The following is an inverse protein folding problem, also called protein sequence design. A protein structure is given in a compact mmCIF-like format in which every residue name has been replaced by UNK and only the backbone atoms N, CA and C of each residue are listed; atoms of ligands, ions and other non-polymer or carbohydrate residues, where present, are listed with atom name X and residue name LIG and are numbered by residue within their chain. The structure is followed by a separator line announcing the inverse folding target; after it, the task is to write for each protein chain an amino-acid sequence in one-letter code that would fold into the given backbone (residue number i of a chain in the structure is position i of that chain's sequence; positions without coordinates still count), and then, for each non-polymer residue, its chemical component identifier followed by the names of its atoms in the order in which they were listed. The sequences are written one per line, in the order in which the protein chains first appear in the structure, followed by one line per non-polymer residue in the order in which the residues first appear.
data_IF_954663567256
#
_entry.id   IF_954663567256
#
_cell.length_a   1.000
_cell.length_b   1.000
_cell.length_c   1.000
_cell.angle_alpha   90.00
_cell.angle_beta   90.00
_cell.angle_gamma   90.00
#
_symmetry.space_group_name_H-M   'P 1'
#
loop_
_entity.id
_entity.type
_entity.pdbx_description
1 polymer ?
#
# COMPACT_ATOMS: atom_id res chain seq x y z
N UNK A 1 -9.01 -6.91 15.24
CA UNK A 1 -8.74 -7.89 15.32
C UNK A 1 -7.53 -7.04 13.99
N UNK A 2 -6.20 -7.90 14.93
CA UNK A 2 -4.86 -7.12 13.95
C UNK A 2 -4.21 -8.17 13.48
N UNK A 3 -3.44 -7.94 12.38
CA UNK A 3 -2.77 -8.86 11.67
C UNK A 3 -1.76 -8.63 10.76
N UNK A 4 -0.37 -9.26 10.85
CA UNK A 4 0.54 -8.77 10.39
C UNK A 4 0.61 -9.32 9.04
N UNK A 5 0.98 -8.66 7.85
CA UNK A 5 1.25 -9.03 6.35
C UNK A 5 2.47 -8.21 6.10
N UNK A 6 3.12 -9.32 4.59
CA UNK A 6 3.92 -8.82 4.06
C UNK A 6 3.37 -7.82 2.63
N UNK A 7 3.92 -7.00 2.52
CA UNK A 7 3.31 -6.26 1.20
C UNK A 7 4.35 -5.75 0.19
N UNK A 8 4.07 -5.35 -0.90
CA UNK A 8 5.10 -4.60 -1.71
C UNK A 8 4.73 -3.37 -2.03
N UNK A 9 5.56 -2.63 -1.36
CA UNK A 9 4.87 -0.83 -1.36
C UNK A 9 5.86 -0.58 -2.87
N UNK A 10 4.61 0.09 -4.01
CA UNK A 10 5.02 0.32 -5.50
C UNK A 10 5.50 1.68 -5.34
N UNK A 11 4.43 2.63 -4.46
CA UNK A 11 4.55 3.90 -4.76
C UNK A 11 3.75 4.55 -3.51
N UNK A 12 4.52 5.68 -3.37
CA UNK A 12 3.31 6.91 -2.33
C UNK A 12 3.58 7.79 -3.26
N UNK A 13 1.78 8.86 -3.21
CA UNK A 13 2.23 10.42 -3.19
C UNK A 13 1.96 11.24 -2.03
N UNK A 14 2.23 12.39 -2.07
CA UNK A 14 1.35 13.54 -0.54
C UNK A 14 0.07 14.01 -1.63
N UNK A 15 -0.71 14.79 -1.07
CA UNK A 15 -1.92 15.75 -1.96
C UNK A 15 -2.08 16.38 -0.03
N UNK A 16 -2.41 17.73 -0.79
CA UNK A 16 -2.76 18.66 0.29
C UNK A 16 -3.21 19.89 -0.55
N UNK A 17 -4.95 20.21 -0.30
CA UNK A 17 -5.73 21.27 -1.32
C UNK A 17 -6.99 21.71 -0.01
N UNK A 18 -7.33 22.64 -0.36
CA UNK A 18 -8.43 23.49 0.42
C UNK A 18 -9.60 22.78 0.08
N UNK A 19 -10.49 22.47 1.07
CA UNK A 19 -11.92 22.24 0.85
C UNK A 19 -12.50 23.36 0.62
N UNK A 20 -13.04 23.85 -0.66
CA UNK A 20 -13.73 24.79 -0.70
C UNK A 20 -15.33 25.25 -0.29
N UNK A 21 -15.48 24.21 0.18
CA UNK A 21 -16.91 23.74 1.12
C UNK A 21 -16.88 24.49 2.73
N UNK A 22 -15.60 23.69 3.12
CA UNK A 22 -15.43 23.64 4.57
C UNK A 22 -14.31 24.81 5.32
N UNK A 23 -13.60 25.02 4.00
CA UNK A 23 -12.10 26.49 3.86
C UNK A 23 -10.97 25.55 4.87
N UNK A 24 -10.70 24.27 5.12
CA UNK A 24 -10.09 23.21 5.46
C UNK A 24 -9.49 23.19 5.06
N UNK A 25 -8.14 22.66 5.20
CA UNK A 25 -7.10 21.99 4.78
C UNK A 25 -6.78 20.71 4.96
N UNK A 26 -7.64 19.77 3.67
CA UNK A 26 -7.24 18.34 3.54
C UNK A 26 -6.44 18.00 3.12
N UNK A 27 -5.17 17.49 3.85
CA UNK A 27 -4.13 16.96 3.34
C UNK A 27 -3.49 15.21 3.61
N UNK A 28 -2.75 14.54 3.00
CA UNK A 28 -2.72 12.98 3.27
C UNK A 28 -1.38 12.30 2.71
N UNK A 29 -1.21 11.34 2.69
CA UNK A 29 -0.72 10.48 2.07
C UNK A 29 -1.31 9.53 1.36
N UNK A 30 -1.17 9.24 0.16
CA UNK A 30 -1.53 7.45 -0.75
C UNK A 30 -0.44 6.76 -0.96
N UNK A 31 -1.00 5.48 -0.76
CA UNK A 31 0.55 4.61 -0.38
C UNK A 31 -0.25 3.44 -1.56
N UNK A 32 0.84 3.15 -2.24
CA UNK A 32 0.22 2.12 -3.09
C UNK A 32 0.80 0.48 -2.74
N UNK A 33 0.52 -0.41 -2.70
CA UNK A 33 0.70 -1.81 -2.17
C UNK A 33 -0.07 -3.18 -3.29
N UNK A 34 0.93 -3.90 -2.97
CA UNK A 34 0.43 -5.60 -3.39
C UNK A 34 0.85 -6.05 -2.30
N UNK A 35 -0.03 -6.55 -1.44
CA UNK A 35 -0.10 -8.06 -0.44
C UNK A 35 0.15 -8.97 -1.41
N UNK A 36 1.64 -10.37 -0.46
CA UNK A 36 1.99 -10.98 -0.97
C UNK A 36 1.32 -11.91 -0.55
N UNK A 37 0.50 -12.68 -0.98
CA UNK A 37 -0.58 -13.27 -0.56
C UNK A 37 -0.01 -14.95 -1.54
N UNK A 38 0.19 -15.85 -0.97
CA UNK A 38 0.70 -17.07 -1.53
C UNK A 38 -0.96 -17.55 -1.88
N UNK A 39 -0.73 -17.19 -3.33
CA UNK A 39 -2.28 -17.58 -4.19
C UNK A 39 -1.95 -19.19 -4.87
N UNK A 40 -2.77 -20.00 -4.15
CA UNK A 40 -2.55 -21.34 -4.74
C UNK A 40 -3.33 -21.58 -5.82
N UNK A 41 -3.90 -20.43 -6.53
CA UNK A 41 -4.78 -20.76 -7.91
C UNK A 41 -3.89 -20.77 -9.16
N UNK A 42 -3.74 -21.51 -9.96
CA UNK A 42 -2.94 -22.53 -11.02
C UNK A 42 -2.81 -21.03 -11.94
N UNK A 43 -4.11 -19.90 -11.78
CA UNK A 43 -4.44 -19.25 -12.90
C UNK A 43 -4.75 -17.68 -12.89
N UNK A 44 -4.10 -17.35 -12.00
CA UNK A 44 -3.83 -16.01 -11.82
C UNK A 44 -2.81 -15.12 -12.63
N UNK A 45 -3.40 -14.25 -13.73
CA UNK A 45 -3.03 -13.21 -14.57
C UNK A 45 -2.33 -11.92 -13.51
N UNK A 46 -1.35 -11.91 -12.79
CA UNK A 46 -1.09 -10.85 -12.21
C UNK A 46 -1.94 -10.56 -10.43
N UNK A 47 -1.37 -9.44 -9.87
CA UNK A 47 -2.22 -8.76 -8.74
C UNK A 47 -2.32 -7.32 -8.74
N UNK A 48 -3.26 -6.95 -8.19
CA UNK A 48 -4.63 -5.36 -8.50
C UNK A 48 -3.25 -4.87 -7.41
N UNK A 49 -2.64 -3.67 -7.51
CA UNK A 49 -2.60 -2.54 -6.32
C UNK A 49 -3.81 -2.18 -5.91
N UNK A 50 -3.50 -2.33 -4.32
CA UNK A 50 -4.24 -1.27 -3.54
C UNK A 50 -3.78 -0.38 -3.20
N UNK A 51 -4.53 1.05 -2.73
CA UNK A 51 -4.31 2.05 -2.20
C UNK A 51 -4.99 2.17 -1.03
N UNK A 52 -4.41 2.75 -0.17
CA UNK A 52 -4.46 3.29 1.34
C UNK A 52 -4.56 4.41 1.33
N UNK A 53 -4.96 5.38 2.69
CA UNK A 53 -4.62 6.51 2.64
C UNK A 53 -4.28 6.47 4.17
N UNK A 54 -3.35 7.37 4.41
CA UNK A 54 -2.45 7.34 5.96
C UNK A 54 -2.36 9.20 5.82
N UNK A 55 -1.57 9.38 7.09
CA UNK A 55 -1.27 11.12 7.52
C UNK A 55 -0.05 11.35 6.57
N UNK A 56 -0.33 12.66 6.62
CA UNK A 56 0.63 13.75 5.61
C UNK A 56 2.45 13.04 5.87
N UNK A 57 2.70 13.18 7.30
CA UNK A 57 3.17 12.52 8.35
C UNK A 57 4.10 11.62 7.66
N UNK A 58 2.99 10.68 7.52
CA UNK A 58 3.60 8.95 7.10
C UNK A 58 4.52 9.03 5.80
N UNK A 59 4.31 9.74 4.89
CA UNK A 59 5.20 10.24 3.73
C UNK A 59 6.69 9.83 4.22
N UNK A 60 6.91 10.52 5.01
CA UNK A 60 8.96 11.00 5.27
C UNK A 60 9.09 9.32 5.99
N UNK A 61 8.58 9.07 6.88
CA UNK A 61 8.80 7.66 7.65
C UNK A 61 8.83 6.75 6.16
N UNK A 62 8.43 6.67 4.98
CA UNK A 62 8.45 5.72 3.83
C UNK A 62 10.52 5.51 3.98
N UNK A 63 10.69 4.36 3.69
CA UNK A 63 12.34 3.57 3.13
C UNK A 63 12.13 3.61 1.65
N UNK A 64 12.77 3.18 1.16
CA UNK A 64 13.13 2.48 -0.19
C UNK A 64 11.99 2.73 -0.68
N UNK A 65 10.86 3.02 -2.02
CA UNK A 65 9.99 2.49 -2.74
C UNK A 65 10.62 2.45 -4.52
N UNK A 66 10.22 0.83 -4.76
CA UNK A 66 9.78 -0.04 -4.09
C UNK A 66 10.14 -0.59 -3.44
N UNK A 67 9.62 -1.64 -2.37
CA UNK A 67 10.02 -2.03 -1.55
C UNK A 67 9.27 -3.31 -0.62
N UNK A 68 9.84 -3.99 0.01
CA UNK A 68 9.19 -4.82 0.79
C UNK A 68 9.04 -4.01 2.18
N UNK A 69 7.17 -4.71 2.89
CA UNK A 69 6.94 -3.70 4.04
C UNK A 69 6.47 -4.97 4.72
N UNK A 70 6.43 -4.76 5.97
CA UNK A 70 5.48 -5.65 7.05
C UNK A 70 4.38 -4.39 7.44
N UNK A 71 2.66 -4.92 6.85
CA UNK A 71 1.57 -3.71 7.30
C UNK A 71 0.44 -4.49 8.47
N UNK A 72 0.21 -3.99 8.96
CA UNK A 72 -0.60 -4.35 10.15
C UNK A 72 -2.42 -4.12 9.37
N UNK A 73 -2.83 -5.28 9.24
CA UNK A 73 -4.10 -5.36 8.70
C UNK A 73 -5.21 -5.39 9.96
N UNK A 74 -6.16 -4.39 10.43
CA UNK A 74 -7.04 -3.91 11.36
C UNK A 74 -8.44 -4.36 10.89
N UNK A 75 -8.91 -5.49 11.22
CA UNK A 75 -10.06 -6.12 10.38
C UNK A 75 -11.45 -5.28 11.45
N UNK A 76 -12.09 -4.61 11.30
CA UNK A 76 -13.36 -4.07 11.76
C UNK A 76 -14.73 -4.84 11.15
N UNK A 77 -15.19 -5.52 12.36
CA UNK A 77 -16.77 -5.77 12.06
C UNK A 77 -17.68 -4.85 12.31
N UNK A 78 -18.51 -4.56 11.12
CA UNK A 78 -19.81 -3.95 11.24
C UNK A 78 -20.93 -5.00 10.96
N UNK A 79 -22.41 -4.67 11.60
CA UNK A 79 -23.09 -5.87 11.54
C UNK A 79 -23.97 -6.58 10.25
N UNK A 80 -23.30 -5.61 9.32
CA UNK A 80 -23.34 -6.34 7.61
C UNK A 80 -21.82 -6.12 6.47
N UNK A 81 -20.81 -5.45 7.19
CA UNK A 81 -19.71 -5.51 6.45
C UNK A 81 -18.38 -5.92 7.38
N UNK A 82 -17.93 -6.55 6.94
CA UNK A 82 -16.35 -6.77 7.08
C UNK A 82 -14.72 -5.78 6.24
N UNK A 83 -14.43 -4.58 7.32
CA UNK A 83 -13.68 -3.66 6.12
C UNK A 83 -12.34 -4.33 7.18
N UNK A 84 -11.33 -4.45 6.16
CA UNK A 84 -10.17 -4.29 6.60
C UNK A 84 -9.41 -3.07 6.05
N UNK A 85 -8.88 -2.83 7.30
CA UNK A 85 -7.65 -1.08 6.86
C UNK A 85 -6.55 -1.80 7.06
N UNK A 86 -5.70 -1.31 6.07
CA UNK A 86 -4.04 -1.64 6.50
C UNK A 86 -3.09 0.11 6.59
N UNK A 87 -2.54 -0.07 7.55
CA UNK A 87 -1.87 0.80 8.29
C UNK A 87 -0.27 0.45 9.08
N UNK A 88 0.35 0.99 9.09
CA UNK A 88 2.19 0.94 9.44
C UNK A 88 2.91 0.15 9.07
N UNK A 89 3.33 0.36 7.66
CA UNK A 89 3.98 0.07 6.86
C UNK A 89 5.68 -0.06 7.54
N UNK A 90 6.16 -1.35 7.64
CA UNK A 90 7.17 -0.89 8.14
C UNK A 90 8.55 -1.59 7.14
N UNK A 91 9.51 -1.23 7.31
CA UNK A 91 10.43 -1.30 6.07
C UNK A 91 11.10 -2.52 6.21
N UNK A 92 11.10 -3.63 5.38
CA UNK A 92 12.18 -4.74 5.61
C UNK A 92 13.28 -4.68 4.63
N UNK A 93 12.88 -4.67 2.92
CA UNK A 93 14.01 -5.02 1.71
C UNK A 93 13.65 -3.88 0.83
N UNK A 94 14.76 -3.52 -0.07
CA UNK A 94 14.32 -3.02 -1.07
C UNK A 94 13.90 -3.91 -2.22
N UNK A 95 13.15 -4.08 -2.99
CA UNK A 95 12.59 -4.91 -3.76
C UNK A 95 13.39 -4.21 -5.27
N UNK A 96 14.23 -5.21 -5.96
CA UNK A 96 15.52 -5.14 -7.21
C UNK A 96 14.23 -5.74 -8.60
N UNK A 97 13.63 -4.90 -9.45
CA UNK A 97 13.26 -5.44 -10.88
C UNK A 97 14.29 -5.86 -11.62
N UNK A 98 14.65 -6.83 -11.88
CA UNK A 98 15.03 -7.53 -12.76
C UNK A 98 14.47 -7.15 -14.00
N UNK A 99 14.79 -6.52 -14.82
CA UNK A 99 14.11 -6.14 -16.27
C UNK A 99 14.57 -7.53 -17.26
N UNK A 100 13.26 -7.76 -17.26
CA UNK A 100 13.25 -9.46 -18.48
C UNK A 100 14.16 -8.98 -19.88
N UNK A 101 15.01 -9.52 -19.57
CA UNK A 101 16.36 -10.03 -21.10
C UNK A 101 15.72 -8.86 -22.61
N UNK A 102 16.74 -8.22 -23.03
CA UNK A 102 16.39 -7.50 -24.30
C UNK A 102 16.67 -8.54 -25.17
N UNK A 103 14.96 -8.29 -25.61
CA UNK A 103 14.33 -8.63 -27.17
C UNK A 103 15.59 -8.70 -27.94
N UNK A 104 16.12 -9.89 -28.32
CA UNK A 104 17.22 -10.21 -29.35
C UNK A 104 16.37 -9.50 -30.69
N UNK A 105 16.79 -8.85 -31.62
CA UNK A 105 16.44 -7.87 -32.68
C UNK A 105 16.83 -9.05 -33.86
#
# INVERSE_FOLDING_TARGET
MEQKMKVVVLGASRYAFEDEKSGREIEGCKVHYVPIAASTENNQKGLIPKAETMEYSFFNELGTVPGLYEATVTFSMSSKNIKAKVSNFSFIEPVTFELPVTAKA
#
